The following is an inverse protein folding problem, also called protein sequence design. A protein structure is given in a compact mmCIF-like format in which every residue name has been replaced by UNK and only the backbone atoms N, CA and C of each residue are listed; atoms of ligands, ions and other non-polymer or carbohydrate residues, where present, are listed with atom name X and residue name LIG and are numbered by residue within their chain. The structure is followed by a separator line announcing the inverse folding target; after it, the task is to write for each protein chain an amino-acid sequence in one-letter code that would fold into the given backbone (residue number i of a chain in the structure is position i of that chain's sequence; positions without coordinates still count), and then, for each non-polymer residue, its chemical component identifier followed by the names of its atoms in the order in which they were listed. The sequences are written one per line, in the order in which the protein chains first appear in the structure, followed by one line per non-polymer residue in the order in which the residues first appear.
data_IF_932002055643
#
_entry.id   IF_932002055643
#
_cell.length_a   1.000
_cell.length_b   1.000
_cell.length_c   1.000
_cell.angle_alpha   90.00
_cell.angle_beta   90.00
_cell.angle_gamma   90.00
#
_symmetry.space_group_name_H-M   'P 1'
#
loop_
_entity.id
_entity.type
_entity.pdbx_description
1 polymer ?
#
# COMPACT_ATOMS: atom_id res chain seq x y z
N UNK A 1 -19.88 -4.79 -3.80
CA UNK A 1 -19.14 -5.98 -2.63
C UNK A 1 -17.88 -5.26 -2.13
N UNK A 2 -17.60 -5.43 -0.91
CA UNK A 2 -16.29 -4.80 -0.16
C UNK A 2 -15.11 -4.77 -0.87
N UNK A 3 -14.20 -4.72 -1.52
CA UNK A 3 -13.12 -4.58 -2.20
C UNK A 3 -12.21 -4.86 -1.51
N UNK A 4 -11.95 -4.29 -0.19
CA UNK A 4 -10.92 -5.04 0.47
C UNK A 4 -10.74 -6.12 0.87
N UNK A 5 -11.86 -6.73 1.05
CA UNK A 5 -12.39 -8.31 1.89
C UNK A 5 -11.30 -8.84 0.62
N UNK A 6 -12.07 -8.75 -1.13
CA UNK A 6 -11.79 -9.69 -1.76
C UNK A 6 -10.20 -9.14 -2.20
N UNK A 7 -9.21 -8.69 -1.80
CA UNK A 7 -7.74 -8.74 -2.27
C UNK A 7 -7.01 -9.18 -1.08
N UNK A 8 -7.82 -9.80 0.19
CA UNK A 8 -6.99 -10.46 1.03
C UNK A 8 -6.28 -11.58 0.77
N UNK A 9 -6.94 -12.44 -0.05
CA UNK A 9 -6.39 -14.08 0.17
C UNK A 9 -5.29 -13.38 -1.08
N UNK A 10 -5.15 -12.79 -2.20
CA UNK A 10 -4.17 -12.25 -3.09
C UNK A 10 -3.07 -12.13 -1.97
N UNK A 11 -3.35 -11.05 -1.59
CA UNK A 11 -2.00 -10.63 -0.10
C UNK A 11 -1.82 -11.53 0.31
N UNK A 12 -2.05 -12.88 1.33
CA UNK A 12 -1.50 -14.04 1.58
C UNK A 12 -0.91 -14.92 0.52
N UNK A 13 -1.31 -15.12 -0.56
CA UNK A 13 -0.69 -15.45 -1.21
C UNK A 13 0.55 -15.35 -1.96
N UNK A 14 0.86 -13.75 -1.55
CA UNK A 14 1.94 -12.98 -2.15
C UNK A 14 2.62 -13.04 -1.14
N UNK A 15 2.20 -13.10 0.04
CA UNK A 15 3.47 -12.97 1.25
C UNK A 15 3.79 -14.41 1.26
N UNK A 16 3.26 -15.24 0.93
CA UNK A 16 3.64 -16.80 0.95
C UNK A 16 4.75 -16.70 -0.21
N UNK A 17 4.70 -16.52 -1.74
CA UNK A 17 5.44 -16.74 -2.70
C UNK A 17 6.60 -15.89 -2.35
N UNK A 18 6.64 -13.98 -1.50
CA UNK A 18 7.68 -13.39 -1.53
C UNK A 18 8.83 -14.51 -0.32
N UNK A 19 7.68 -14.98 0.58
CA UNK A 19 8.73 -15.75 1.46
C UNK A 19 9.87 -17.01 1.07
N UNK A 20 8.94 -17.56 0.45
CA UNK A 20 9.33 -19.14 -0.28
C UNK A 20 10.87 -18.65 -1.41
N UNK A 21 10.45 -17.40 -1.84
CA UNK A 21 11.51 -16.78 -2.94
C UNK A 21 12.48 -16.03 -2.66
N UNK A 22 12.05 -14.87 -1.67
CA UNK A 22 13.13 -14.34 -0.94
C UNK A 22 13.66 -14.43 0.53
N UNK A 23 13.18 -15.70 1.50
CA UNK A 23 13.55 -16.33 2.66
C UNK A 23 15.46 -16.68 2.38
N UNK A 24 16.06 -16.76 3.22
CA UNK A 24 17.15 -16.83 3.50
C UNK A 24 18.28 -16.27 1.63
N UNK A 25 18.26 -15.37 0.75
CA UNK A 25 19.33 -15.33 0.19
C UNK A 25 19.22 -14.10 0.75
N UNK A 26 20.61 -13.92 -0.09
CA UNK A 26 21.71 -12.36 -0.14
C UNK A 26 20.38 -11.38 -0.37
N UNK A 27 21.31 -10.06 -0.03
CA UNK A 27 20.03 -8.80 -0.36
C UNK A 27 19.84 -8.42 -1.59
N UNK A 28 21.20 -8.41 -2.53
CA UNK A 28 21.50 -8.67 -4.10
C UNK A 28 20.11 -9.56 -5.18
N UNK A 29 20.41 -10.71 -4.57
CA UNK A 29 19.12 -11.31 -5.10
C UNK A 29 18.01 -10.97 -4.95
N UNK A 30 17.71 -10.78 -3.78
CA UNK A 30 16.50 -10.48 -3.04
C UNK A 30 15.73 -9.05 -4.16
N UNK A 31 16.66 -8.34 -3.90
CA UNK A 31 16.36 -7.27 -5.10
C UNK A 31 16.15 -7.46 -6.39
N UNK A 32 17.28 -8.35 -7.00
CA UNK A 32 17.20 -9.11 -8.54
C UNK A 32 15.31 -9.85 -8.38
N UNK A 33 14.90 -10.69 -7.62
CA UNK A 33 14.56 -10.97 -8.05
C UNK A 33 12.72 -10.53 -7.71
N UNK A 34 12.26 -9.55 -6.47
CA UNK A 34 11.47 -8.75 -6.59
C UNK A 34 11.81 -7.67 -7.63
N UNK A 35 12.88 -7.43 -8.59
CA UNK A 35 12.86 -6.17 -9.82
C UNK A 35 12.01 -7.50 -10.88
N UNK A 36 12.66 -8.40 -11.25
CA UNK A 36 12.32 -9.57 -12.21
C UNK A 36 10.73 -9.87 -12.41
N UNK A 37 10.47 -9.74 -10.54
CA UNK A 37 8.96 -10.36 -10.62
C UNK A 37 7.86 -9.11 -10.62
N UNK A 38 7.98 -7.92 -10.19
CA UNK A 38 7.64 -6.53 -10.64
C UNK A 38 7.51 -6.67 -12.34
N UNK A 39 8.71 -6.44 -13.18
CA UNK A 39 8.29 -6.49 -14.59
C UNK A 39 7.81 -7.62 -15.10
N UNK A 40 7.79 -8.45 -14.64
CA UNK A 40 6.97 -10.10 -15.38
C UNK A 40 5.50 -10.19 -15.14
N UNK A 41 5.54 -9.47 -13.29
CA UNK A 41 3.99 -9.07 -13.15
C UNK A 41 3.49 -7.98 -14.15
N UNK A 42 4.00 -6.55 -14.30
CA UNK A 42 3.69 -5.72 -15.08
C UNK A 42 3.23 -6.10 -16.50
N UNK A 43 4.38 -6.61 -17.41
CA UNK A 43 4.07 -7.37 -18.51
C UNK A 43 3.26 -8.23 -18.28
N UNK A 44 2.61 -8.72 -17.52
CA UNK A 44 1.51 -9.85 -17.73
C UNK A 44 -0.06 -9.44 -17.83
N UNK A 45 0.23 -8.10 -17.23
CA UNK A 45 -1.25 -7.43 -16.76
C UNK A 45 -1.51 -6.71 -17.91
N UNK A 46 -0.30 -5.82 -18.77
CA UNK A 46 -0.36 -5.21 -19.71
C UNK A 46 -0.98 -6.27 -20.93
N UNK A 47 -0.09 -7.18 -20.86
CA UNK A 47 -0.49 -8.08 -22.38
C UNK A 47 -1.68 -8.73 -22.16
N UNK A 48 -2.42 -8.92 -20.94
CA UNK A 48 -4.13 -8.84 -20.93
C UNK A 48 -4.64 -7.77 -20.89
N UNK A 49 -4.70 -6.89 -20.81
CA UNK A 49 -5.18 -5.49 -20.69
C UNK A 49 -4.77 -5.02 -22.49
N UNK A 50 -3.90 -5.22 -23.20
CA UNK A 50 -3.64 -5.10 -24.58
C UNK A 50 -4.86 -5.94 -25.44
N UNK A 51 -4.81 -7.32 -25.02
CA UNK A 51 -5.26 -8.43 -25.66
C UNK A 51 -7.16 -8.19 -25.16
N UNK A 52 -7.49 -7.03 -24.30
CA UNK A 52 -8.67 -7.49 -24.24
C UNK A 52 -9.58 -8.76 -23.50
N UNK A 53 -8.69 -9.49 -22.74
CA UNK A 53 -8.38 -10.65 -22.08
C UNK A 53 -8.63 -10.42 -20.94
N UNK A 54 -9.58 -11.00 -20.56
CA UNK A 54 -9.47 -11.15 -18.73
C UNK A 54 -10.33 -12.54 -18.80
N UNK A 55 -9.74 -13.35 -17.29
CA UNK A 55 -10.12 -14.55 -16.90
C UNK A 55 -10.24 -14.34 -15.36
N UNK A 56 -11.51 -14.70 -15.37
CA UNK A 56 -12.04 -14.52 -13.50
C UNK A 56 -12.01 -15.95 -13.18
N UNK A 57 -11.33 -16.24 -11.85
CA UNK A 57 -11.10 -17.24 -10.71
C UNK A 57 -11.61 -16.77 -9.60
N UNK A 58 -12.59 -17.61 -8.83
CA UNK A 58 -13.26 -17.76 -7.83
C UNK A 58 -14.05 -15.66 -7.79
N UNK A 59 -14.14 -15.24 -8.62
CA UNK A 59 -15.01 -14.26 -9.02
C UNK A 59 -13.75 -13.42 -8.36
N UNK A 60 -12.69 -13.33 -9.31
CA UNK A 60 -11.08 -12.37 -9.04
C UNK A 60 -10.58 -12.46 -10.37
N UNK A 61 -10.38 -11.28 -10.88
CA UNK A 61 -9.46 -11.22 -12.87
C UNK A 61 -8.23 -11.47 -12.06
N UNK A 62 -7.97 -12.04 -13.20
CA UNK A 62 -6.21 -12.37 -13.10
C UNK A 62 -5.18 -11.05 -13.35
N UNK A 63 -6.09 -10.45 -14.03
CA UNK A 63 -5.61 -9.00 -14.34
C UNK A 63 -5.06 -8.15 -13.49
N UNK A 64 -6.27 -8.50 -12.39
CA UNK A 64 -6.60 -7.29 -11.34
C UNK A 64 -5.20 -7.92 -10.36
N UNK A 65 -5.38 -9.28 -10.36
CA UNK A 65 -4.37 -10.21 -9.16
C UNK A 65 -2.97 -9.55 -9.68
N UNK A 66 -2.95 -9.67 -11.09
CA UNK A 66 -1.42 -9.44 -11.24
C UNK A 66 -1.16 -7.53 -11.08
N UNK A 67 -2.26 -6.95 -11.12
CA UNK A 67 -2.24 -5.31 -10.95
C UNK A 67 -1.80 -5.26 -9.21
N UNK A 68 -2.61 -5.56 -8.58
CA UNK A 68 -2.14 -6.01 -7.17
C UNK A 68 -1.19 -6.60 -6.65
N UNK A 69 -0.35 -7.38 -7.30
CA UNK A 69 0.80 -8.22 -6.71
C UNK A 69 2.13 -6.98 -7.47
N UNK A 70 1.71 -6.26 -8.14
CA UNK A 70 2.85 -4.64 -8.38
C UNK A 70 2.76 -4.12 -7.18
N UNK A 71 2.08 -3.42 -7.15
CA UNK A 71 1.62 -2.86 -5.53
C UNK A 71 2.28 -3.38 -4.52
N UNK A 72 2.15 -5.02 -4.57
CA UNK A 72 2.71 -5.04 -3.16
C UNK A 72 4.35 -5.51 -3.23
N UNK A 73 4.72 -6.04 -4.30
CA UNK A 73 6.23 -6.39 -4.80
C UNK A 73 6.84 -5.09 -4.81
N UNK A 74 6.36 -4.22 -5.04
CA UNK A 74 6.75 -2.83 -5.22
C UNK A 74 7.04 -2.54 -3.91
N UNK A 75 6.27 -2.31 -2.64
CA UNK A 75 6.60 -2.48 -1.42
C UNK A 75 7.37 -2.94 -1.11
N UNK A 76 7.73 -4.09 -1.07
CA UNK A 76 9.30 -5.13 -0.80
C UNK A 76 10.05 -4.72 -1.79
N UNK A 77 10.59 -4.29 -2.92
CA UNK A 77 11.15 -3.83 -3.30
C UNK A 77 12.25 -2.92 -2.08
N UNK A 78 10.94 -1.32 -2.25
CA UNK A 78 11.28 -0.33 -1.15
C UNK A 78 12.24 -0.83 -0.18
N UNK A 79 11.34 -1.83 0.84
CA UNK A 79 11.97 -2.42 1.90
C UNK A 79 13.58 -2.60 1.41
N UNK A 80 13.05 -3.78 0.76
CA UNK A 80 14.99 -4.50 0.67
C UNK A 80 15.81 -3.72 0.10
N UNK A 81 15.65 -2.28 -0.77
CA UNK A 81 16.01 -1.22 -1.32
C UNK A 81 16.87 -0.01 0.08
N UNK A 82 15.75 0.17 1.07
CA UNK A 82 15.97 0.93 2.09
C UNK A 82 16.28 0.01 3.40
N UNK A 83 16.60 -0.83 3.05
CA UNK A 83 17.12 -1.85 4.26
C UNK A 83 18.07 -1.45 5.45
N UNK A 84 18.98 -0.66 5.19
CA UNK A 84 19.88 0.09 6.04
C UNK A 84 19.99 1.83 5.62
N UNK A 85 19.09 2.50 5.51
CA UNK A 85 19.55 3.94 5.24
C UNK A 85 18.50 4.58 5.07
N UNK A 86 18.40 6.07 5.49
CA UNK A 86 17.58 7.21 5.35
C UNK A 86 17.68 7.72 3.71
N UNK A 87 17.91 6.63 3.02
CA UNK A 87 17.95 7.13 1.59
C UNK A 87 16.97 7.42 0.75
N UNK A 88 15.88 7.65 1.28
CA UNK A 88 14.59 7.45 0.94
C UNK A 88 14.20 9.34 0.77
N UNK A 89 15.03 10.02 1.65
CA UNK A 89 14.44 11.49 1.93
C UNK A 89 14.93 12.21 0.85
N UNK A 90 14.15 12.42 -0.42
CA UNK A 90 14.18 13.28 -1.26
C UNK A 90 13.83 14.64 -0.95
N UNK A 91 14.81 15.39 -0.95
CA UNK A 91 14.76 17.17 -1.09
C UNK A 91 13.86 17.64 -1.91
N UNK A 92 13.23 18.77 -1.38
CA UNK A 92 11.65 19.20 -2.48
C UNK A 92 12.69 19.48 -3.34
N UNK A 93 13.47 19.40 -4.51
CA UNK A 93 13.74 19.82 -5.58
C UNK A 93 13.34 18.54 -6.51
N UNK A 94 13.93 17.66 -5.95
CA UNK A 94 14.18 16.36 -6.43
C UNK A 94 12.05 15.69 -6.78
N UNK A 95 11.40 16.31 -5.81
CA UNK A 95 9.95 16.36 -5.97
C UNK A 95 9.43 17.14 -7.35
N UNK A 96 9.76 18.23 -7.84
CA UNK A 96 9.66 18.64 -8.81
C UNK A 96 10.03 18.45 -9.92
N UNK A 97 11.28 17.51 -10.37
CA UNK A 97 11.78 17.44 -11.46
C UNK A 97 10.77 16.06 -11.42
N UNK A 98 10.48 15.07 -10.22
CA UNK A 98 9.86 13.09 -10.19
C UNK A 98 8.54 13.16 -11.32
N UNK A 99 7.97 14.57 -10.86
CA UNK A 99 6.65 15.02 -11.15
C UNK A 99 6.58 15.05 -12.69
N UNK A 100 7.90 15.78 -13.04
CA UNK A 100 7.94 16.21 -14.11
C UNK A 100 8.09 15.38 -15.16
N UNK A 101 9.12 13.69 -14.66
CA UNK A 101 9.58 13.08 -15.63
C UNK A 101 8.14 12.22 -15.55
N UNK A 102 7.44 12.21 -14.24
CA UNK A 102 6.10 11.08 -15.03
C UNK A 102 5.21 12.06 -15.63
N UNK A 103 5.20 13.11 -15.39
CA UNK A 103 4.43 14.04 -16.94
C UNK A 103 4.80 13.79 -18.16
N UNK A 104 6.21 13.43 -18.20
CA UNK A 104 6.77 12.70 -19.40
C UNK A 104 6.83 11.58 -19.81
N UNK A 105 6.59 10.52 -18.77
CA UNK A 105 6.86 9.00 -19.38
C UNK A 105 5.52 8.77 -19.35
N UNK A 106 4.15 9.34 -19.06
CA UNK A 106 2.41 9.24 -18.80
C UNK A 106 2.13 7.94 -20.22
N UNK A 107 2.80 7.76 -21.07
CA UNK A 107 2.84 7.33 -22.35
C UNK A 107 3.22 6.24 -22.67
N UNK A 108 4.29 5.44 -21.72
CA UNK A 108 5.14 4.32 -21.71
C UNK A 108 4.41 3.03 -20.71
N UNK A 109 4.57 2.18 -20.99
CA UNK A 109 4.06 1.23 -19.92
C UNK A 109 4.22 0.91 -18.64
N UNK A 110 5.46 1.36 -18.10
CA UNK A 110 5.92 1.11 -17.04
C UNK A 110 5.52 2.55 -16.16
N UNK A 111 4.15 2.80 -16.65
CA UNK A 111 4.25 4.60 -15.71
C UNK A 111 3.40 4.02 -14.40
N UNK A 112 2.35 3.28 -14.79
CA UNK A 112 1.43 2.54 -13.25
C UNK A 112 2.93 2.27 -12.01
N UNK A 113 3.54 1.59 -12.36
CA UNK A 113 4.68 1.09 -11.24
C UNK A 113 5.17 2.28 -10.95
N UNK A 114 5.56 3.13 -11.78
CA UNK A 114 6.87 3.84 -11.12
C UNK A 114 5.90 4.79 -10.53
N UNK A 115 4.66 5.54 -11.21
CA UNK A 115 3.27 6.26 -10.00
C UNK A 115 3.59 5.93 -8.64
N UNK A 116 3.33 4.54 -8.37
CA UNK A 116 2.86 3.70 -7.47
C UNK A 116 4.10 3.63 -6.34
N UNK A 117 5.77 3.49 -7.00
CA UNK A 117 6.97 2.86 -5.88
C UNK A 117 6.73 4.64 -5.64
N UNK A 118 6.68 5.59 -6.43
CA UNK A 118 6.38 7.24 -5.84
C UNK A 118 5.77 7.61 -4.86
N UNK A 119 4.17 7.38 -5.42
CA UNK A 119 3.16 7.57 -4.35
C UNK A 119 3.62 6.95 -2.48
N UNK A 120 4.31 5.75 -2.63
CA UNK A 120 4.91 5.08 -1.52
C UNK A 120 5.89 5.99 -0.55
N UNK A 121 6.78 6.06 -1.57
CA UNK A 121 8.18 7.19 -1.14
C UNK A 121 7.30 8.63 -0.45
N UNK A 122 6.51 9.32 -1.43
CA UNK A 122 5.82 10.32 -1.03
C UNK A 122 5.08 10.46 0.47
N UNK A 123 4.36 9.55 0.91
CA UNK A 123 3.72 9.21 2.14
C UNK A 123 4.74 8.65 3.06
N UNK A 124 5.72 7.81 2.86
CA UNK A 124 7.35 7.63 4.04
C UNK A 124 7.72 9.24 3.88
N UNK A 125 7.98 9.80 3.21
CA UNK A 125 8.95 10.65 3.58
C UNK A 125 7.84 11.85 3.97
N UNK A 126 6.72 12.22 3.71
CA UNK A 126 5.74 13.03 4.30
C UNK A 126 5.67 12.62 6.07
N UNK A 127 5.74 11.11 6.21
CA UNK A 127 5.54 11.00 8.02
C UNK A 127 6.83 11.23 8.73
N UNK A 128 7.97 11.11 8.26
CA UNK A 128 9.05 11.48 8.38
C UNK A 128 9.56 13.05 8.41
N UNK A 129 8.63 13.68 8.21
CA UNK A 129 8.79 14.95 7.36
C UNK A 129 9.30 15.79 9.19
N UNK A 130 10.13 16.50 9.62
CA UNK A 130 10.27 17.63 10.36
C UNK A 130 8.58 18.45 10.36
N UNK A 131 8.30 18.40 9.42
CA UNK A 131 6.73 19.34 9.21
C UNK A 131 5.47 18.63 9.63
N UNK A 132 5.17 17.36 9.59
CA UNK A 132 4.95 16.02 9.99
C UNK A 132 4.59 16.16 11.69
N UNK A 133 6.18 15.89 12.08
CA UNK A 133 6.76 16.06 13.69
C UNK A 133 6.12 17.46 14.44
N UNK A 134 5.91 18.34 13.48
CA UNK A 134 5.37 19.54 14.13
C UNK A 134 3.81 19.87 14.33
N UNK A 135 2.85 18.98 13.09
CA UNK A 135 1.70 19.22 13.40
C UNK A 135 1.21 18.07 13.98
N UNK A 136 1.86 16.43 14.26
CA UNK A 136 1.43 15.87 14.99
C UNK A 136 2.48 15.40 16.15
N UNK A 137 2.31 15.70 17.30
CA UNK A 137 2.57 15.70 18.39
C UNK A 137 3.59 14.32 18.50
N UNK A 138 4.64 13.80 19.30
CA UNK A 138 5.54 13.03 19.54
C UNK A 138 5.10 11.74 19.72
N UNK A 139 4.03 12.21 21.20
CA UNK A 139 3.32 11.11 21.91
C UNK A 139 2.01 10.71 21.14
N UNK A 140 1.47 11.28 20.00
CA UNK A 140 0.60 10.63 18.88
C UNK A 140 1.40 9.99 18.17
N UNK A 141 2.24 10.22 17.44
CA UNK A 141 3.14 9.27 16.97
C UNK A 141 3.86 8.64 17.17
N UNK A 142 4.34 8.13 18.52
CA UNK A 142 4.76 7.04 18.68
C UNK A 142 3.20 6.13 19.18
N UNK A 143 2.46 6.41 19.59
CA UNK A 143 0.98 5.88 20.33
C UNK A 143 0.57 5.15 18.62
N UNK A 144 0.66 5.72 17.86
CA UNK A 144 0.07 5.23 16.25
C UNK A 144 1.00 4.12 15.62
N UNK A 145 2.59 4.87 15.89
CA UNK A 145 3.79 3.52 15.40
C UNK A 145 3.50 2.10 16.39
N UNK A 146 2.93 2.51 17.65
CA UNK A 146 3.03 1.82 18.24
C UNK A 146 2.11 0.53 17.84
N UNK A 147 0.59 0.73 17.59
CA UNK A 147 -0.01 0.20 17.66
C UNK A 147 -0.68 0.14 16.28
N UNK A 148 -1.04 -0.83 15.45
CA UNK A 148 -1.37 -1.57 13.94
C UNK A 148 -2.77 -1.48 13.82
N UNK A 149 -3.24 0.17 13.38
CA UNK A 149 -4.80 0.72 13.15
C UNK A 149 -5.11 0.67 11.51
N UNK A 150 -3.23 0.24 11.15
CA UNK A 150 -3.80 -0.15 9.25
C UNK A 150 -4.39 -0.84 8.76
N UNK A 151 -4.70 -2.06 9.48
CA UNK A 151 -5.76 -3.11 9.35
C UNK A 151 -6.83 -2.78 9.36
N UNK A 152 -7.85 -2.18 10.80
CA UNK A 152 -8.65 -1.72 10.67
C UNK A 152 -9.34 -0.72 9.36
N UNK A 153 -8.11 0.58 9.39
CA UNK A 153 -8.52 1.28 8.40
C UNK A 153 -8.98 0.87 6.90
N UNK A 154 -7.81 -0.35 6.89
CA UNK A 154 -8.41 -0.87 4.96
C UNK A 154 -9.84 -1.94 5.22
N UNK A 155 -10.11 -2.36 6.27
CA UNK A 155 -11.03 -3.11 6.72
C UNK A 155 -12.77 -2.70 6.69
N UNK A 156 -12.98 -1.26 7.34
CA UNK A 156 -13.72 -0.38 7.56
C UNK A 156 -13.69 0.90 6.63
N UNK A 157 -12.99 1.65 5.79
CA UNK A 157 -12.85 2.18 4.86
C UNK A 157 -13.94 2.31 3.97
N UNK A 158 -14.15 1.06 2.89
CA UNK A 158 -14.95 0.59 2.10
C UNK A 158 -16.97 1.00 2.41
N UNK A 159 -17.13 0.22 3.54
CA UNK A 159 -18.03 0.29 4.50
C UNK A 159 -18.55 1.65 4.36
N UNK A 160 -17.65 2.08 5.01
CA UNK A 160 -18.05 3.78 5.42
C UNK A 160 -18.10 4.67 4.52
N UNK A 161 -17.35 4.58 3.40
CA UNK A 161 -17.41 5.02 2.16
C UNK A 161 -18.81 4.63 0.99
N UNK A 162 -19.28 3.76 1.31
CA UNK A 162 -20.79 3.53 0.45
C UNK A 162 -21.58 3.89 1.79
N UNK A 163 -21.57 4.14 2.79
CA UNK A 163 -22.74 4.81 3.72
C UNK A 163 -22.16 6.48 3.45
N UNK A 164 -21.39 7.02 3.47
CA UNK A 164 -21.52 8.52 3.27
C UNK A 164 -21.55 9.03 1.84
N UNK A 165 -20.95 8.12 0.77
CA UNK A 165 -22.24 8.69 -0.63
C UNK A 165 -23.40 8.81 -0.74
N UNK A 166 -23.95 8.03 0.05
CA UNK A 166 -25.77 8.26 0.23
C UNK A 166 -26.08 9.10 1.22
N UNK A 167 -25.67 9.84 2.05
CA UNK A 167 -25.45 10.63 2.49
C UNK A 167 -24.93 12.59 1.96
N UNK A 168 -24.12 12.25 1.61
CA UNK A 168 -22.89 13.22 1.33
C UNK A 168 -22.68 13.14 0.29
N UNK A 169 -22.99 13.00 -1.32
CA UNK A 169 -22.94 12.63 -2.54
C UNK A 169 -21.99 13.88 -3.23
N UNK A 170 -22.71 15.09 -2.82
CA UNK A 170 -22.00 16.27 -3.88
C UNK A 170 -21.24 17.19 -2.96
N UNK A 171 -20.97 16.60 -1.86
CA UNK A 171 -19.91 17.69 -1.13
C UNK A 171 -18.46 16.97 -0.59
N UNK A 172 -17.83 16.62 -1.70
CA UNK A 172 -16.42 16.36 -1.75
C UNK A 172 -15.40 16.11 -0.01
N UNK A 173 -15.74 17.39 0.08
CA UNK A 173 -14.79 17.61 1.14
C UNK A 173 -15.14 17.19 2.57
N UNK A 174 -16.86 17.52 2.60
CA UNK A 174 -17.25 16.66 3.64
C UNK A 174 -17.56 15.27 3.79
N UNK A 175 -17.25 14.41 2.69
CA UNK A 175 -17.47 12.86 2.59
C UNK A 175 -16.18 12.37 2.60
N UNK A 176 -14.68 13.09 2.30
CA UNK A 176 -13.83 12.40 2.57
C UNK A 176 -13.41 12.47 4.08
N UNK A 177 -13.73 13.74 4.68
CA UNK A 177 -12.79 13.97 6.49
C UNK A 177 -14.67 13.09 7.12
N UNK A 178 -15.33 13.18 7.00
CA UNK A 178 -15.97 12.25 7.59
C UNK A 178 -16.00 10.60 7.38
N UNK A 179 -15.67 9.99 6.49
CA UNK A 179 -15.12 8.98 6.08
C UNK A 179 -13.67 8.49 6.45
N UNK A 180 -12.80 9.88 6.60
CA UNK A 180 -11.41 9.47 7.29
C UNK A 180 -11.65 9.86 8.97
N UNK A 181 -12.39 10.44 9.60
CA UNK A 181 -12.71 10.33 10.99
C UNK A 181 -13.36 9.24 11.29
N UNK A 182 -14.54 8.92 10.67
CA UNK A 182 -15.56 7.88 11.15
C UNK A 182 -14.77 6.21 10.76
N UNK A 183 -13.83 5.90 9.95
CA UNK A 183 -12.74 4.58 9.87
C UNK A 183 -11.52 4.66 10.83
N UNK A 184 -10.92 5.86 11.12
CA UNK A 184 -10.23 6.51 12.17
C UNK A 184 -10.85 5.78 13.21
N UNK A 185 -12.28 6.05 13.88
CA UNK A 185 -12.72 5.72 14.82
C UNK A 185 -13.19 4.52 14.86
N UNK A 186 -13.81 3.60 13.93
CA UNK A 186 -13.99 2.36 13.92
C UNK A 186 -12.44 1.07 14.07
N UNK A 187 -11.32 1.97 13.47
CA UNK A 187 -10.27 1.46 13.71
C UNK A 187 -9.31 1.22 14.65
N UNK A 188 -9.49 2.50 15.24
CA UNK A 188 -9.18 2.40 16.64
C UNK A 188 -9.36 1.49 18.05
N UNK A 189 -11.78 1.66 17.72
CA UNK A 189 -12.10 0.65 18.37
C UNK A 189 -11.59 -0.62 17.91
N UNK A 190 -11.55 -1.21 16.70
CA UNK A 190 -11.20 -2.26 15.87
C UNK A 190 -10.22 -3.19 16.97
N UNK A 191 -9.02 -2.04 16.81
CA UNK A 191 -7.69 -2.38 17.76
C UNK A 191 -7.87 -2.85 18.82
N UNK A 192 -8.37 -1.68 19.61
CA UNK A 192 -8.38 -1.88 21.43
C UNK A 192 -9.13 -2.66 21.73
N UNK A 193 -10.02 -3.48 21.26
CA UNK A 193 -10.87 -4.37 21.57
C UNK A 193 -10.77 -5.57 20.99
N UNK A 194 -10.60 -5.68 19.95
CA UNK A 194 -10.69 -7.38 18.80
C UNK A 194 -8.79 -7.19 18.92
N UNK A 195 -8.03 -6.49 17.88
CA UNK A 195 -6.83 -7.04 17.41
C UNK A 195 -5.73 -6.93 18.67
N UNK A 196 -5.93 -6.06 19.77
CA UNK A 196 -4.74 -5.87 19.94
C UNK A 196 -3.96 -6.66 21.22
N UNK A 197 -5.20 -7.72 21.93
CA UNK A 197 -4.43 -8.95 22.29
C UNK A 197 -4.24 -10.35 21.40
N UNK A 198 -5.16 -10.34 20.34
CA UNK A 198 -4.03 -11.56 19.75
C UNK A 198 -2.71 -11.03 19.48
N UNK A 199 -2.33 -9.76 19.02
CA UNK A 199 -0.93 -9.54 18.03
C UNK A 199 -0.29 -9.23 18.61
N UNK A 200 -0.25 -9.42 20.74
CA UNK A 200 0.54 -9.31 21.72
C UNK A 200 0.98 -10.56 22.01
N UNK A 201 0.11 -11.67 21.76
CA UNK A 201 0.35 -12.92 21.71
C UNK A 201 1.27 -13.57 20.59
N UNK A 202 0.66 -13.19 19.43
CA UNK A 202 1.59 -13.59 18.17
C UNK A 202 3.03 -13.17 18.52
N UNK A 203 3.33 -11.95 19.02
CA UNK A 203 4.48 -11.07 19.15
C UNK A 203 5.44 -11.91 20.90
N UNK A 204 4.43 -12.84 21.26
CA UNK A 204 5.11 -13.38 22.35
C UNK A 204 6.00 -14.78 22.14
N UNK A 205 5.43 -15.49 20.76
CA UNK A 205 5.81 -16.89 20.32
C UNK A 205 6.64 -16.69 19.11
N UNK A 206 6.95 -15.32 18.86
CA UNK A 206 8.24 -15.04 17.63
C UNK A 206 9.49 -14.80 18.29
#
# INVERSE_FOLDING_TARGET
MNGSLWTLPIEVISYIIVLALVAKRGIKIQIFILLCSVIITHAGAEFLEERKQDYIIYATSIKYCLKLNVFFLCGCLIKAICNNSSVLMLKMPYWILLIFILWWINKIAVYEPIVILMYAIIIINVGNSKIFEKIVPLRIKNHLLNNDYSYGMYLYAFPVQQIMIQYVPDNWIIYVSSTIIITSILAWVSWTYIEREPVKWAKTLA
#
